data_IF_975734120344
#
_entry.id   IF_975734120344
#
_cell.length_a   1.000
_cell.length_b   1.000
_cell.length_c   1.000
_cell.angle_alpha   90.00
_cell.angle_beta   90.00
_cell.angle_gamma   90.00
#
_symmetry.space_group_name_H-M   'P 1'
#
loop_
_entity.id
_entity.type
_entity.pdbx_description
1 polymer ?
#
# COMPACT_ATOMS: atom_id res chain seq x y z
N UNK A 1 -24.40 6.25 -6.74
CA UNK A 1 -24.92 5.20 -5.76
C UNK A 1 -26.52 5.70 -4.92
N UNK A 2 -27.14 4.82 -5.04
CA UNK A 2 -28.48 4.70 -4.84
C UNK A 2 -28.55 4.23 -3.33
N UNK A 3 -28.91 4.80 -2.21
CA UNK A 3 -29.17 3.97 -0.75
C UNK A 3 -29.76 2.34 -0.74
N UNK A 4 -30.36 2.27 -2.11
CA UNK A 4 -31.67 1.10 -2.22
C UNK A 4 -30.45 -0.04 -3.15
N UNK A 5 -29.37 0.68 -3.54
CA UNK A 5 -29.16 -0.74 -4.03
C UNK A 5 -27.89 -0.76 -3.19
N UNK A 6 -27.25 0.29 -2.84
CA UNK A 6 -26.36 -0.79 -1.34
C UNK A 6 -26.81 -1.47 -0.25
N UNK A 7 -27.86 -1.76 0.13
CA UNK A 7 -28.63 -2.81 0.71
C UNK A 7 -28.96 -3.94 0.22
N UNK A 8 -28.85 -4.11 -1.04
CA UNK A 8 -29.40 -4.86 -1.94
C UNK A 8 -27.95 -5.66 -1.68
N UNK A 9 -27.05 -4.64 -2.43
CA UNK A 9 -25.52 -5.54 -2.32
C UNK A 9 -25.22 -5.67 -0.96
N UNK A 10 -25.84 -5.62 -0.06
CA UNK A 10 -25.00 -5.82 1.42
C UNK A 10 -25.84 -7.23 1.77
N UNK A 11 -27.32 -7.28 1.42
CA UNK A 11 -28.02 -8.74 1.83
C UNK A 11 -27.43 -9.73 0.83
N UNK A 12 -27.24 -9.58 -0.33
CA UNK A 12 -26.55 -10.69 -1.36
C UNK A 12 -25.19 -11.37 -0.64
N UNK A 13 -24.00 -10.21 -0.13
CA UNK A 13 -23.09 -10.54 0.14
C UNK A 13 -23.15 -11.22 1.84
N UNK A 14 -24.09 -11.03 2.64
CA UNK A 14 -24.35 -11.35 3.64
C UNK A 14 -25.41 -13.12 3.70
N UNK A 15 -25.57 -13.34 2.43
CA UNK A 15 -26.60 -14.31 2.44
C UNK A 15 -25.04 -15.49 1.90
N UNK A 16 -23.64 -14.97 0.80
CA UNK A 16 -23.34 -15.52 0.67
C UNK A 16 -21.93 -15.72 1.97
N UNK A 17 -22.01 -14.88 2.79
CA UNK A 17 -21.01 -15.16 3.52
C UNK A 17 -21.82 -14.71 5.09
N UNK A 18 -22.25 -15.57 6.03
CA UNK A 18 -23.06 -15.53 7.26
C UNK A 18 -22.40 -14.48 8.25
N UNK A 19 -20.76 -14.58 8.03
CA UNK A 19 -19.85 -13.23 8.65
C UNK A 19 -19.48 -12.57 8.39
N UNK A 20 -20.46 -11.72 6.91
CA UNK A 20 -19.98 -10.93 6.56
C UNK A 20 -20.42 -9.60 7.62
N UNK A 21 -19.64 -8.58 7.73
CA UNK A 21 -19.99 -7.48 8.86
C UNK A 21 -19.95 -6.35 8.04
N UNK A 22 -20.46 -6.19 6.90
CA UNK A 22 -20.32 -5.52 5.87
C UNK A 22 -19.19 -4.61 5.77
N UNK A 23 -19.29 -3.42 5.15
CA UNK A 23 -18.29 -2.33 5.19
C UNK A 23 -17.98 -1.66 6.15
N UNK A 24 -17.88 -1.67 7.25
CA UNK A 24 -17.37 -0.80 8.45
C UNK A 24 -15.71 -0.92 8.06
N UNK A 25 -15.60 0.64 7.64
CA UNK A 25 -14.27 0.99 7.56
C UNK A 25 -13.73 0.86 9.23
N UNK A 26 -11.97 0.85 9.24
CA UNK A 26 -11.07 1.28 10.14
C UNK A 26 -11.09 -0.42 10.82
N UNK A 27 -11.97 -1.40 10.66
CA UNK A 27 -12.09 -2.85 11.60
C UNK A 27 -11.02 -3.61 11.14
N UNK A 28 -10.14 -3.22 9.61
CA UNK A 28 -9.09 -3.39 9.19
C UNK A 28 -8.27 -2.14 9.75
N UNK A 29 -8.08 -1.42 10.71
CA UNK A 29 -7.13 -0.99 10.50
C UNK A 29 -5.79 -1.98 10.37
N UNK A 30 -4.91 -1.75 10.06
CA UNK A 30 -3.83 -2.05 10.48
C UNK A 30 -3.26 -2.73 11.14
N UNK A 31 -3.05 -3.62 11.98
CA UNK A 31 -2.63 -3.83 13.26
C UNK A 31 -0.81 -2.98 13.53
N UNK A 32 -0.73 -2.36 12.18
CA UNK A 32 0.72 -1.72 12.91
C UNK A 32 -0.37 -0.19 13.06
N UNK A 33 -0.08 0.01 14.36
CA UNK A 33 -0.10 1.38 14.74
C UNK A 33 0.48 2.38 13.95
N UNK A 34 -0.37 3.56 13.41
CA UNK A 34 0.39 4.55 12.12
C UNK A 34 1.74 5.42 12.44
N UNK A 35 2.64 5.20 13.77
CA UNK A 35 3.76 5.40 14.02
C UNK A 35 4.62 4.60 14.12
N UNK A 36 4.86 4.36 12.58
CA UNK A 36 6.23 3.40 11.68
C UNK A 36 6.82 5.01 11.63
N UNK A 37 7.95 5.30 12.09
CA UNK A 37 8.78 6.61 12.19
C UNK A 37 9.48 6.81 10.75
N UNK A 38 9.04 7.90 10.10
CA UNK A 38 9.93 7.91 8.73
C UNK A 38 10.89 9.03 8.69
N UNK A 39 11.76 8.51 8.11
CA UNK A 39 12.78 9.11 7.86
C UNK A 39 12.75 9.80 6.26
N UNK A 40 13.66 10.87 6.09
CA UNK A 40 13.77 11.21 4.50
C UNK A 40 14.91 10.81 3.53
N UNK A 41 15.08 9.67 3.38
CA UNK A 41 16.38 9.45 2.64
C UNK A 41 16.17 9.88 0.92
N UNK A 42 17.77 10.51 0.40
CA UNK A 42 17.48 10.37 -1.03
C UNK A 42 17.72 8.97 -2.02
N UNK A 43 16.67 9.18 -3.00
CA UNK A 43 17.30 8.08 -3.53
C UNK A 43 18.49 7.87 -4.23
N UNK A 44 19.20 6.93 -4.49
CA UNK A 44 20.41 6.80 -5.20
C UNK A 44 20.23 6.66 -6.89
N UNK A 45 19.41 6.82 -7.46
CA UNK A 45 18.85 6.57 -8.88
C UNK A 45 18.39 7.85 -9.53
N UNK A 46 17.35 8.59 -8.84
CA UNK A 46 16.98 10.00 -9.33
C UNK A 46 17.23 10.90 -8.19
N UNK A 47 17.50 10.49 -7.39
CA UNK A 47 18.51 11.76 -6.50
C UNK A 47 17.08 12.76 -5.44
N UNK A 48 15.80 12.15 -5.64
CA UNK A 48 14.67 12.86 -4.91
C UNK A 48 14.62 12.17 -3.87
N UNK A 49 14.17 13.39 -2.69
CA UNK A 49 14.26 12.71 -1.70
C UNK A 49 12.98 12.24 -1.20
N UNK A 50 13.08 11.18 -0.33
CA UNK A 50 11.37 10.27 -0.10
C UNK A 50 11.51 9.85 1.62
N UNK A 51 10.26 9.87 2.07
CA UNK A 51 9.84 9.28 3.16
C UNK A 51 9.75 7.76 3.35
N UNK A 52 10.92 7.51 3.81
CA UNK A 52 10.96 5.65 4.13
C UNK A 52 10.81 5.52 5.86
N UNK A 53 10.15 4.57 6.03
CA UNK A 53 10.26 3.75 7.00
C UNK A 53 12.11 3.53 7.72
N UNK A 54 12.09 3.88 9.14
CA UNK A 54 13.71 3.67 9.53
C UNK A 54 14.41 2.30 9.47
N UNK A 55 13.48 1.64 9.40
CA UNK A 55 13.85 0.24 9.46
C UNK A 55 14.51 -0.10 8.22
N UNK A 56 13.56 0.47 6.70
CA UNK A 56 14.36 0.25 5.44
C UNK A 56 15.31 1.02 5.38
N UNK A 57 15.21 2.41 5.86
CA UNK A 57 16.34 3.85 5.61
C UNK A 57 18.06 3.28 6.46
N UNK A 58 17.67 2.08 7.35
CA UNK A 58 19.03 1.66 8.09
C UNK A 58 19.46 0.76 7.62
N UNK A 59 18.71 0.10 6.77
CA UNK A 59 19.10 -1.48 6.05
C UNK A 59 19.66 -0.94 4.51
N UNK A 60 19.15 0.20 4.13
CA UNK A 60 20.07 0.57 2.28
C UNK A 60 20.52 1.69 2.70
N UNK A 61 20.10 2.34 3.24
CA UNK A 61 20.92 3.66 3.89
C UNK A 61 21.18 4.56 2.42
N UNK A 62 22.45 4.84 1.80
CA UNK A 62 22.83 5.35 0.54
C UNK A 62 22.21 4.76 -0.77
N UNK A 63 21.77 3.45 -0.60
CA UNK A 63 21.83 2.64 -1.83
C UNK A 63 20.26 2.53 -2.41
N UNK A 64 19.60 3.48 -1.10
CA UNK A 64 18.28 3.16 -1.53
C UNK A 64 17.28 3.44 -2.65
N UNK A 65 16.79 2.46 -3.05
CA UNK A 65 15.74 3.06 -4.54
C UNK A 65 14.52 3.27 -4.70
N UNK A 66 13.91 3.71 -4.80
CA UNK A 66 12.41 4.72 -4.72
C UNK A 66 11.32 3.65 -5.60
N UNK A 67 10.41 3.30 -5.01
CA UNK A 67 9.69 2.33 -6.39
C UNK A 67 9.05 3.01 -7.57
N UNK A 68 9.39 4.16 -7.81
CA UNK A 68 9.52 4.31 -9.37
C UNK A 68 10.33 3.76 -10.10
N UNK A 69 11.78 3.67 -9.46
CA UNK A 69 12.96 4.17 -10.07
C UNK A 69 13.05 2.22 -10.35
N UNK A 70 12.51 1.49 -9.52
CA UNK A 70 12.11 -0.29 -9.21
C UNK A 70 11.28 -0.79 -10.33
N UNK A 71 10.27 0.18 -10.55
CA UNK A 71 8.77 -0.51 -11.65
C UNK A 71 9.74 -0.11 -12.38
N UNK A 72 10.27 1.04 -13.02
CA UNK A 72 11.09 1.19 -13.95
C UNK A 72 12.24 0.11 -14.93
N UNK A 73 12.68 -0.37 -13.83
CA UNK A 73 13.55 -1.59 -14.25
C UNK A 73 13.02 -2.73 -14.14
N UNK A 74 12.15 -3.15 -13.65
CA UNK A 74 11.25 -4.15 -13.58
C UNK A 74 10.47 -4.21 -15.19
N UNK A 75 9.76 -3.08 -15.43
CA UNK A 75 9.33 -3.08 -16.84
C UNK A 75 10.15 -3.14 -17.53
N UNK A 76 11.66 -2.76 -17.88
CA UNK A 76 12.12 -2.76 -18.37
C UNK A 76 12.52 -4.17 -19.01
N UNK A 77 12.99 -4.88 -17.56
CA UNK A 77 13.46 -6.02 -17.61
C UNK A 77 12.67 -7.11 -18.54
N UNK A 78 11.30 -6.74 -17.91
CA UNK A 78 9.44 -7.62 -18.39
C UNK A 78 9.39 -7.78 -20.20
N UNK A 79 10.38 -6.46 -20.56
CA UNK A 79 9.87 -6.29 -21.74
C UNK A 79 11.17 -6.94 -22.91
N UNK A 80 11.97 -7.49 -22.28
CA UNK A 80 13.20 -7.79 -23.05
C UNK A 80 13.00 -9.69 -22.68
N UNK A 81 11.68 -9.82 -21.98
CA UNK A 81 11.73 -11.60 -22.04
C UNK A 81 10.80 -11.59 -23.08
#
# INVERSE_FOLDING_TARGET
MSHRKDRERFLELRHQNPDYKGFRGYENDPSKTGNTPLVAVNCSVCGKKRNVAVGIADELGENYVCITCESEREAAANATT
#
